data_IF_606653668795
#
_entry.id   IF_606653668795
#
_cell.length_a   1.000
_cell.length_b   1.000
_cell.length_c   1.000
_cell.angle_alpha   90.00
_cell.angle_beta   90.00
_cell.angle_gamma   90.00
#
_symmetry.space_group_name_H-M   'P 1'
#
loop_
_entity.id
_entity.type
_entity.pdbx_description
1 polymer ?
#
# COMPACT_ATOMS: atom_id res chain seq x y z
N UNK A 1 -23.01 -20.30 50.10
CA UNK A 1 -21.92 -20.68 49.73
C UNK A 1 -21.37 -20.02 48.33
N UNK A 2 -20.08 -19.65 48.49
CA UNK A 2 -19.23 -19.11 47.40
C UNK A 2 -19.25 -20.03 46.52
N UNK A 3 -19.03 -20.55 44.93
CA UNK A 3 -18.95 -21.22 44.40
C UNK A 3 -17.18 -20.71 44.32
N UNK A 4 -16.33 -21.00 44.62
CA UNK A 4 -14.65 -21.19 44.21
C UNK A 4 -14.60 -21.50 42.86
N UNK A 5 -13.64 -20.46 42.36
CA UNK A 5 -13.24 -20.32 41.22
C UNK A 5 -12.94 -21.74 40.28
N UNK A 6 -13.69 -22.28 39.30
CA UNK A 6 -13.73 -23.08 38.31
C UNK A 6 -12.61 -23.02 37.66
N UNK A 7 -11.23 -23.69 37.51
CA UNK A 7 -10.23 -23.40 37.02
C UNK A 7 -10.58 -24.73 35.99
N UNK A 8 -10.71 -23.94 34.94
CA UNK A 8 -11.19 -23.81 33.31
C UNK A 8 -10.05 -25.00 32.81
N UNK A 9 -8.84 -24.88 33.10
CA UNK A 9 -7.60 -25.70 32.41
C UNK A 9 -7.82 -26.91 32.75
N UNK A 10 -8.59 -27.19 33.59
CA UNK A 10 -8.99 -29.15 34.49
C UNK A 10 -10.58 -29.12 34.12
N UNK A 11 -10.83 -28.02 33.54
CA UNK A 11 -12.67 -28.36 33.40
C UNK A 11 -13.42 -28.70 32.10
N UNK A 12 -12.53 -27.73 31.39
CA UNK A 12 -13.05 -28.01 29.80
C UNK A 12 -12.15 -28.68 28.83
N UNK A 13 -12.67 -30.04 28.63
CA UNK A 13 -11.95 -30.80 27.88
C UNK A 13 -13.25 -31.00 26.78
N UNK A 14 -13.14 -30.17 25.61
CA UNK A 14 -13.90 -30.03 24.05
C UNK A 14 -14.26 -28.96 23.89
N UNK A 15 -14.89 -28.97 23.10
CA UNK A 15 -15.58 -27.03 21.98
C UNK A 15 -16.43 -26.62 22.79
N UNK A 16 -16.60 -25.81 23.65
CA UNK A 16 -17.40 -24.64 24.21
C UNK A 16 -18.35 -24.27 23.44
N UNK A 17 -19.75 -24.91 23.21
CA UNK A 17 -20.67 -24.33 22.37
C UNK A 17 -21.52 -22.92 22.21
N UNK A 18 -21.12 -22.20 21.17
CA UNK A 18 -20.77 -20.40 21.14
C UNK A 18 -21.98 -20.13 21.96
N UNK A 19 -22.69 -20.52 21.82
CA UNK A 19 -24.31 -19.97 22.86
C UNK A 19 -23.89 -19.93 24.43
N UNK A 20 -22.93 -20.52 24.74
CA UNK A 20 -22.25 -20.45 26.40
C UNK A 20 -21.33 -19.39 26.46
N UNK A 21 -20.86 -18.83 25.75
CA UNK A 21 -19.65 -17.91 25.43
C UNK A 21 -20.29 -16.35 25.57
N UNK A 22 -20.51 -15.64 26.51
CA UNK A 22 -21.38 -14.55 26.36
C UNK A 22 -20.44 -13.11 25.99
N UNK A 23 -20.37 -12.26 25.20
CA UNK A 23 -19.65 -11.63 24.34
C UNK A 23 -18.61 -10.13 25.49
N UNK A 24 -19.25 -10.37 26.43
CA UNK A 24 -18.32 -10.23 27.66
C UNK A 24 -17.49 -10.88 27.86
N UNK A 25 -17.50 -11.86 27.96
CA UNK A 25 -16.04 -12.62 28.20
C UNK A 25 -15.12 -12.73 27.05
N UNK A 26 -15.54 -12.48 25.76
CA UNK A 26 -14.47 -12.60 24.69
C UNK A 26 -13.91 -10.88 24.88
N UNK A 27 -14.14 -9.79 25.26
CA UNK A 27 -13.29 -8.29 25.69
C UNK A 27 -12.35 -8.74 26.41
N UNK A 28 -11.97 -9.89 27.43
CA UNK A 28 -10.66 -10.35 27.70
C UNK A 28 -9.64 -11.27 27.40
N UNK A 29 -9.90 -11.41 26.09
CA UNK A 29 -9.26 -12.20 25.20
C UNK A 29 -8.20 -11.19 24.61
N UNK A 30 -6.70 -11.09 25.09
CA UNK A 30 -6.04 -10.44 24.49
C UNK A 30 -4.96 -10.83 23.23
N UNK A 31 -5.48 -12.47 22.90
CA UNK A 31 -4.71 -13.00 21.95
C UNK A 31 -5.47 -14.31 21.00
N UNK A 32 -5.51 -13.94 20.01
CA UNK A 32 -6.64 -15.40 19.48
C UNK A 32 -5.71 -16.32 19.28
N UNK A 33 -6.01 -18.07 19.35
CA UNK A 33 -5.19 -18.59 18.71
C UNK A 33 -4.43 -18.44 17.38
N UNK A 34 -2.89 -18.91 17.32
CA UNK A 34 -2.34 -18.92 15.74
C UNK A 34 -3.08 -19.44 15.02
N UNK A 35 -3.49 -20.43 15.19
CA UNK A 35 -4.37 -21.29 14.50
C UNK A 35 -5.97 -21.00 14.00
N UNK A 36 -6.16 -19.65 14.25
CA UNK A 36 -7.57 -18.74 13.76
C UNK A 36 -6.99 -17.88 12.07
N UNK A 37 -7.14 -18.42 11.31
CA UNK A 37 -6.64 -18.14 10.24
C UNK A 37 -7.55 -16.57 9.71
N UNK A 38 -7.43 -15.60 10.50
CA UNK A 38 -7.78 -14.00 10.16
C UNK A 38 -6.26 -13.51 9.43
N UNK A 39 -6.83 -13.55 8.31
CA UNK A 39 -6.28 -12.39 7.61
C UNK A 39 -6.15 -10.72 8.05
N UNK A 40 -5.47 -11.29 9.26
CA UNK A 40 -5.18 -10.06 10.89
C UNK A 40 -4.06 -9.32 9.74
N UNK A 41 -4.98 -7.45 9.87
CA UNK A 41 -3.93 -6.70 9.86
C UNK A 41 -2.85 -6.18 10.67
N UNK A 42 -1.68 -6.81 10.67
CA UNK A 42 -0.87 -6.67 11.92
C UNK A 42 -0.43 -5.11 12.07
N UNK A 43 -0.04 -4.07 11.13
CA UNK A 43 0.51 -2.96 11.12
C UNK A 43 0.17 -2.18 9.72
N UNK A 44 -0.03 -0.87 10.05
CA UNK A 44 -0.35 0.11 8.72
C UNK A 44 0.89 1.06 8.74
N UNK A 45 1.32 1.19 7.63
CA UNK A 45 2.11 2.47 7.31
C UNK A 45 1.75 3.15 6.12
N UNK A 46 1.62 4.75 6.65
CA UNK A 46 1.98 5.49 5.28
C UNK A 46 2.62 6.14 5.00
N UNK A 47 3.32 6.98 3.55
CA UNK A 47 4.06 7.50 3.05
C UNK A 47 3.43 8.36 2.46
N UNK A 48 3.55 9.61 2.41
CA UNK A 48 3.23 11.22 1.80
C UNK A 48 4.05 11.90 1.32
N UNK A 49 3.73 12.01 0.01
CA UNK A 49 4.88 13.58 -0.69
C UNK A 49 4.21 14.59 -0.98
N UNK A 50 4.90 15.57 -1.29
CA UNK A 50 3.98 16.81 -2.06
C UNK A 50 5.14 17.31 -3.13
N UNK A 51 6.36 16.28 -2.63
CA UNK A 51 7.64 17.02 -3.81
C UNK A 51 7.04 17.14 -5.00
N UNK A 52 6.99 17.95 -6.16
CA UNK A 52 7.16 18.01 -7.59
C UNK A 52 8.11 17.33 -7.65
N UNK A 53 8.30 16.07 -8.89
CA UNK A 53 8.99 15.63 -9.77
C UNK A 53 9.17 16.03 -10.91
N UNK A 54 9.71 16.12 -12.13
CA UNK A 54 9.36 16.22 -13.80
C UNK A 54 10.49 15.32 -13.82
N UNK A 55 10.43 15.03 -15.19
CA UNK A 55 10.87 14.19 -16.35
C UNK A 55 10.58 14.51 -17.88
N UNK A 56 11.80 14.28 -18.44
CA UNK A 56 11.27 14.43 -20.00
C UNK A 56 11.92 12.90 -20.57
N UNK A 57 12.61 11.68 -19.78
CA UNK A 57 13.17 11.19 -20.02
C UNK A 57 12.52 10.15 -19.92
N UNK A 58 12.63 9.26 -21.09
CA UNK A 58 12.52 7.31 -21.41
C UNK A 58 13.18 6.42 -20.20
N UNK A 59 13.81 7.07 -19.76
CA UNK A 59 14.26 6.27 -18.00
C UNK A 59 13.61 6.63 -17.04
N UNK A 60 12.93 5.54 -16.45
CA UNK A 60 12.79 6.02 -14.95
C UNK A 60 13.02 6.21 -14.07
N UNK A 61 12.16 6.81 -13.14
CA UNK A 61 13.25 7.56 -12.28
C UNK A 61 11.97 8.19 -11.00
N UNK A 62 12.48 8.34 -10.05
CA UNK A 62 11.81 7.93 -8.48
C UNK A 62 10.77 9.11 -8.84
N UNK A 63 9.74 9.21 -7.97
CA UNK A 63 8.29 9.93 -7.94
C UNK A 63 8.68 10.53 -6.45
N UNK A 64 9.63 10.54 -5.80
CA UNK A 64 9.47 11.01 -4.72
C UNK A 64 8.57 10.33 -3.28
N UNK A 65 7.70 9.22 -3.91
CA UNK A 65 6.94 9.00 -2.80
C UNK A 65 7.37 7.22 -2.84
N UNK A 66 7.72 6.73 -1.12
CA UNK A 66 8.10 5.91 -0.96
C UNK A 66 7.94 5.74 0.18
N UNK A 67 8.03 4.40 1.45
CA UNK A 67 7.16 3.92 2.78
C UNK A 67 8.14 2.68 2.75
N UNK A 68 8.52 2.90 3.56
CA UNK A 68 9.02 1.86 4.34
C UNK A 68 8.45 0.62 5.35
N UNK A 69 8.34 -0.42 5.84
CA UNK A 69 7.81 -1.40 6.73
C UNK A 69 8.39 -2.55 7.04
N UNK A 70 8.46 -2.89 7.63
CA UNK A 70 9.22 -4.20 8.48
C UNK A 70 8.36 -5.05 8.68
N UNK A 71 8.21 -6.38 8.03
CA UNK A 71 7.13 -7.36 8.22
C UNK A 71 7.16 -8.23 10.01
N UNK A 72 7.00 -8.70 10.29
CA UNK A 72 6.45 -9.36 11.35
C UNK A 72 7.24 -10.75 11.27
N UNK A 73 6.61 -11.29 10.47
CA UNK A 73 7.13 -12.90 9.82
C UNK A 73 7.74 -12.57 8.00
N UNK A 74 8.10 -13.98 8.24
CA UNK A 74 8.75 -14.14 6.85
C UNK A 74 7.78 -14.75 5.84
N UNK A 75 6.22 -15.02 6.39
CA UNK A 75 4.60 -15.15 5.51
C UNK A 75 3.96 -14.23 5.75
N UNK A 76 4.34 -13.35 6.07
CA UNK A 76 3.56 -12.01 6.21
C UNK A 76 3.43 -11.37 4.56
N UNK A 77 2.41 -10.91 4.37
CA UNK A 77 2.12 -10.36 2.91
C UNK A 77 1.84 -8.52 3.33
N UNK A 78 2.42 -8.13 2.04
CA UNK A 78 2.20 -6.54 2.30
C UNK A 78 1.05 -6.22 1.22
N UNK A 79 0.52 -5.86 1.37
CA UNK A 79 -0.77 -4.71 0.87
C UNK A 79 -0.15 -3.21 0.79
N UNK A 80 -0.13 -2.86 -0.54
CA UNK A 80 0.01 -1.38 -0.96
C UNK A 80 -0.98 -0.82 -2.04
N UNK A 81 -0.95 0.03 -1.44
CA UNK A 81 -2.18 0.77 -1.94
C UNK A 81 -1.59 2.64 -2.47
N UNK A 82 -1.32 2.98 -3.58
CA UNK A 82 -0.95 4.03 -3.83
C UNK A 82 -1.80 4.65 -4.75
N UNK A 83 -2.12 6.16 -4.35
CA UNK A 83 -2.59 7.41 -5.54
C UNK A 83 -1.58 8.57 -5.61
N UNK A 84 -1.35 8.94 -6.77
CA UNK A 84 -0.76 9.90 -7.62
C UNK A 84 -1.32 11.23 -8.08
N UNK A 85 -1.08 12.29 -8.27
CA UNK A 85 -1.55 12.94 -9.21
C UNK A 85 -0.27 13.38 -10.19
N UNK A 86 -0.55 13.38 -11.21
CA UNK A 86 0.57 13.52 -12.21
C UNK A 86 -0.76 14.63 -13.46
N UNK A 87 0.24 15.05 -14.36
CA UNK A 87 0.42 16.04 -15.51
C UNK A 87 1.20 15.71 -16.38
N UNK A 88 1.30 15.77 -17.47
CA UNK A 88 1.43 16.19 -19.24
C UNK A 88 1.28 17.58 -19.44
N UNK A 89 2.73 18.05 -20.59
CA UNK A 89 2.38 19.03 -21.07
C UNK A 89 2.15 19.52 -22.33
N UNK A 90 2.26 17.92 -23.36
CA UNK A 90 2.18 17.77 -24.74
C UNK A 90 1.32 16.81 -25.32
N UNK A 91 0.29 16.65 -26.19
CA UNK A 91 0.10 15.64 -26.69
C UNK A 91 0.70 14.91 -26.91
N UNK A 92 0.26 13.66 -27.95
CA UNK A 92 1.00 12.36 -27.90
C UNK A 92 1.95 11.92 -27.17
N UNK A 93 2.17 12.76 -26.15
CA UNK A 93 2.59 11.86 -24.54
C UNK A 93 2.13 11.22 -23.72
N UNK A 94 2.84 10.37 -23.14
CA UNK A 94 1.74 9.04 -22.21
C UNK A 94 2.79 8.94 -20.80
N UNK A 95 2.31 8.48 -20.07
CA UNK A 95 3.77 8.67 -18.86
C UNK A 95 3.29 6.67 -18.37
N UNK A 96 4.62 6.15 -18.47
CA UNK A 96 5.07 4.64 -17.99
C UNK A 96 5.19 4.78 -16.73
N UNK A 97 4.68 3.64 -15.61
CA UNK A 97 4.63 3.95 -14.05
C UNK A 97 4.55 2.83 -13.50
N UNK A 98 5.94 2.71 -12.45
CA UNK A 98 5.72 1.05 -12.05
C UNK A 98 5.78 1.41 -10.63
N UNK A 99 5.80 0.34 -10.51
CA UNK A 99 5.78 -0.54 -8.76
C UNK A 99 7.24 -0.85 -8.37
N UNK A 100 7.74 -0.63 -6.87
CA UNK A 100 9.29 -1.30 -6.79
C UNK A 100 9.28 -1.60 -5.35
N UNK A 101 10.03 -2.82 -5.36
CA UNK A 101 9.89 -2.83 -3.92
C UNK A 101 11.63 -3.29 -3.62
N UNK A 102 12.45 -1.89 -2.84
CA UNK A 102 13.77 -1.89 -2.95
C UNK A 102 14.71 -1.82 -4.11
N UNK A 103 15.13 -2.17 -5.00
CA UNK A 103 16.12 -2.59 -6.55
C UNK A 103 14.63 -3.42 -7.40
N UNK A 104 14.01 -4.29 -6.67
CA UNK A 104 12.76 -5.13 -8.02
C UNK A 104 11.77 -4.48 -7.90
N UNK A 105 11.28 -4.44 -9.67
CA UNK A 105 10.26 -4.41 -9.88
C UNK A 105 9.13 -5.15 -9.96
N UNK A 106 7.91 -4.81 -9.45
CA UNK A 106 6.76 -5.49 -8.70
C UNK A 106 5.91 -5.38 -9.38
N UNK A 107 5.44 -4.29 -9.96
CA UNK A 107 4.40 -4.31 -10.80
C UNK A 107 4.49 -3.04 -12.41
N UNK A 108 4.27 -3.23 -13.38
CA UNK A 108 4.34 -2.69 -14.61
C UNK A 108 2.88 -1.52 -14.68
N UNK A 109 2.56 -0.31 -14.20
CA UNK A 109 1.67 -0.21 -14.12
C UNK A 109 0.45 -0.04 -15.05
N UNK A 110 1.32 0.76 -15.94
CA UNK A 110 1.02 1.15 -17.66
C UNK A 110 1.94 2.18 -18.24
N UNK A 111 1.80 2.36 -19.64
CA UNK A 111 2.66 3.03 -20.44
C UNK A 111 1.61 3.64 -21.63
N UNK A 112 0.59 4.06 -21.30
CA UNK A 112 -0.20 4.94 -22.02
C UNK A 112 -1.40 5.35 -20.67
N UNK A 113 -0.88 6.04 -19.90
CA UNK A 113 -1.04 6.45 -18.78
C UNK A 113 -1.11 8.34 -19.64
N UNK A 114 -2.66 8.62 -19.25
CA UNK A 114 -3.06 10.42 -19.82
C UNK A 114 -2.63 10.55 -21.31
N UNK A 115 -2.73 9.25 -21.68
CA UNK A 115 -2.68 9.78 -23.77
C UNK A 115 -3.69 10.68 -24.02
N UNK A 116 -3.10 11.98 -24.69
CA UNK A 116 -4.15 12.65 -25.49
C UNK A 116 -4.14 12.82 -27.02
N UNK A 117 -4.64 12.69 -28.18
CA UNK A 117 -3.56 12.89 -29.28
C UNK A 117 -3.84 14.06 -29.67
N UNK A 118 -4.93 15.16 -28.77
CA UNK A 118 -5.45 16.49 -29.62
C UNK A 118 -5.41 17.48 -28.01
N UNK A 119 -4.81 16.58 -27.33
CA UNK A 119 -4.64 17.81 -25.91
C UNK A 119 -3.47 17.76 -25.51
N UNK A 120 -2.80 19.03 -25.51
CA UNK A 120 -1.44 19.05 -24.72
C UNK A 120 -1.09 18.99 -23.41
N UNK A 121 -2.19 19.51 -22.94
CA UNK A 121 -2.28 19.11 -21.23
C UNK A 121 -3.38 18.50 -20.90
N UNK A 122 -2.65 17.32 -19.89
CA UNK A 122 -3.64 16.16 -19.14
C UNK A 122 -3.29 15.89 -18.08
N UNK A 123 -4.20 16.08 -16.47
CA UNK A 123 -4.06 15.74 -15.28
C UNK A 123 -4.67 14.58 -14.95
N UNK A 124 -4.83 13.48 -14.48
CA UNK A 124 -5.03 12.66 -13.80
C UNK A 124 -4.37 12.14 -12.53
N UNK A 125 -5.06 11.27 -11.74
CA UNK A 125 -5.16 10.47 -11.09
C UNK A 125 -4.10 9.11 -11.27
N UNK A 126 -3.14 8.57 -10.74
CA UNK A 126 -2.80 6.91 -10.78
C UNK A 126 -2.80 6.53 -9.64
N UNK A 127 -3.16 5.41 -9.31
CA UNK A 127 -3.13 4.49 -8.34
C UNK A 127 -3.22 3.07 -8.68
N UNK A 128 -2.73 2.33 -8.03
CA UNK A 128 -2.44 0.96 -7.75
C UNK A 128 -2.66 0.05 -6.37
N UNK A 129 -3.47 -1.04 -6.73
CA UNK A 129 -3.47 -2.05 -5.58
C UNK A 129 -2.12 -2.94 -5.78
N UNK A 130 -1.39 -3.60 -4.78
CA UNK A 130 -0.78 -4.80 -5.06
C UNK A 130 -0.28 -5.69 -3.88
N UNK A 131 -0.41 -6.60 -3.99
CA UNK A 131 -0.63 -7.21 -2.71
C UNK A 131 0.93 -8.36 -3.19
N UNK A 132 2.22 -8.17 -2.64
CA UNK A 132 3.40 -8.06 -2.50
C UNK A 132 3.63 -9.60 -1.28
N UNK A 133 4.21 -10.41 -1.31
CA UNK A 133 4.99 -11.28 -0.52
C UNK A 133 6.91 -11.98 -0.84
N UNK A 134 7.41 -11.06 0.14
CA UNK A 134 8.79 -10.60 0.34
C UNK A 134 9.19 -11.17 1.35
N UNK A 135 8.58 -12.07 1.55
CA UNK A 135 9.49 -13.40 2.30
C UNK A 135 11.11 -12.96 3.20
N UNK A 136 10.37 -11.85 4.11
CA UNK A 136 11.38 -11.21 4.75
C UNK A 136 11.18 -10.48 6.03
N UNK A 137 11.32 -10.22 6.99
CA UNK A 137 11.75 -9.75 8.23
C UNK A 137 12.58 -8.27 8.13
N UNK A 138 12.96 -8.66 7.26
CA UNK A 138 14.09 -7.01 7.67
C UNK A 138 12.78 -6.18 6.81
N UNK A 139 13.78 -4.48 6.93
CA UNK A 139 13.07 -3.37 6.84
C UNK A 139 12.81 -3.15 4.96
N UNK A 140 11.58 -2.84 4.57
CA UNK A 140 11.61 -3.25 3.11
C UNK A 140 11.46 -1.54 2.46
N UNK A 141 11.59 -1.48 1.74
CA UNK A 141 11.01 0.16 0.98
C UNK A 141 10.29 -0.07 -0.51
N UNK A 142 8.98 0.15 -0.32
CA UNK A 142 8.31 0.64 -1.77
C UNK A 142 8.10 1.77 -1.61
N UNK A 143 8.78 1.76 -3.20
CA UNK A 143 8.72 3.21 -3.78
C UNK A 143 7.76 2.74 -5.31
N UNK A 144 7.63 4.41 -5.73
CA UNK A 144 7.22 4.84 -7.37
C UNK A 144 8.12 5.00 -8.31
N UNK A 145 7.95 4.88 -9.41
CA UNK A 145 8.76 5.48 -11.01
C UNK A 145 7.95 5.66 -11.81
N UNK A 146 8.28 6.48 -12.16
CA UNK A 146 8.14 7.07 -13.78
C UNK A 146 8.70 7.34 -14.66
N UNK A 147 8.24 7.27 -15.77
CA UNK A 147 8.91 8.13 -16.95
C UNK A 147 7.81 8.49 -18.07
N UNK A 148 8.49 9.39 -19.01
CA UNK A 148 7.81 9.76 -20.36
C UNK A 148 8.08 9.29 -21.78
N UNK A 149 7.16 8.56 -22.14
CA UNK A 149 7.51 7.68 -22.89
C UNK A 149 7.23 8.10 -24.63
N UNK A 150 7.03 8.96 -24.86
CA UNK A 150 7.20 9.87 -26.35
C UNK A 150 7.34 11.23 -26.39
N UNK A 151 8.48 12.05 -25.62
CA UNK A 151 8.30 13.28 -25.25
C UNK A 151 7.74 14.22 -24.37
N UNK A 152 7.77 15.33 -24.48
CA UNK A 152 7.45 16.05 -23.39
C UNK A 152 8.07 16.07 -21.86
N UNK A 153 6.91 16.78 -21.33
CA UNK A 153 7.17 16.80 -19.70
C UNK A 153 6.55 15.96 -18.85
N UNK A 154 6.33 15.11 -17.91
CA UNK A 154 5.75 14.51 -16.94
C UNK A 154 6.22 15.11 -15.55
N UNK A 155 5.25 15.78 -14.97
CA UNK A 155 5.13 16.54 -13.55
C UNK A 155 4.33 15.35 -12.93
N UNK A 156 4.99 15.18 -11.66
CA UNK A 156 4.50 14.37 -10.84
C UNK A 156 4.09 15.32 -9.62
N UNK A 157 2.70 14.59 -8.92
CA UNK A 157 2.44 16.08 -7.85
C UNK A 157 2.50 17.86 -7.96
N UNK A 158 1.62 17.63 -9.30
CA UNK A 158 2.37 18.94 -10.44
C UNK A 158 1.20 19.66 -9.70
N UNK A 159 0.98 21.64 -9.47
CA UNK A 159 0.12 22.17 -9.13
C UNK A 159 -0.70 22.55 -10.10
N UNK A 160 -2.18 22.37 -8.82
CA UNK A 160 -2.83 23.38 -9.68
C UNK A 160 -2.40 24.68 -9.85
N UNK A 161 -2.40 25.25 -11.34
CA UNK A 161 -2.66 26.22 -11.86
C UNK A 161 -2.58 27.90 -11.50
N UNK A 162 -3.00 27.80 -9.70
CA UNK A 162 -2.88 28.81 -9.07
C UNK A 162 -1.64 28.54 -7.88
N UNK A 163 -1.13 27.68 -7.84
CA UNK A 163 -0.03 27.83 -6.46
C UNK A 163 0.30 27.23 -5.55
N UNK A 164 -1.26 26.71 -4.95
CA UNK A 164 -1.37 26.59 -3.36
C UNK A 164 -2.13 25.04 -3.67
N UNK A 165 -2.38 24.73 -4.43
CA UNK A 165 -2.74 23.03 -4.41
C UNK A 165 -2.22 22.15 -5.26
N UNK A 166 -1.09 21.50 -3.99
CA UNK A 166 -0.38 20.42 -4.84
C UNK A 166 -1.38 19.17 -4.76
N UNK A 167 -1.06 18.56 -5.43
CA UNK A 167 -1.17 17.32 -5.90
C UNK A 167 -0.31 16.40 -5.24
N UNK A 168 -0.81 15.63 -4.01
CA UNK A 168 -0.48 14.65 -2.95
C UNK A 168 -0.53 13.36 -3.81
N UNK A 169 1.07 12.76 -3.20
CA UNK A 169 1.36 11.19 -3.34
C UNK A 169 1.08 10.65 -1.93
N UNK A 170 -0.01 9.47 -2.03
CA UNK A 170 -0.05 8.94 -0.97
C UNK A 170 0.19 7.52 -1.28
N UNK A 171 1.15 6.92 -0.17
CA UNK A 171 1.28 5.40 -0.03
C UNK A 171 1.10 4.61 0.94
N UNK A 172 -0.15 3.80 0.69
CA UNK A 172 -0.52 3.07 2.62
C UNK A 172 0.06 1.43 2.48
N UNK A 173 0.66 0.89 3.44
CA UNK A 173 1.08 -0.49 3.23
C UNK A 173 0.27 -1.07 4.16
N UNK A 174 0.40 -2.18 4.08
CA UNK A 174 -0.40 -3.14 5.07
C UNK A 174 -0.38 -4.70 5.23
N UNK A 175 0.65 -4.91 6.70
CA UNK A 175 0.93 -6.04 6.57
C UNK A 175 -0.38 -7.22 7.13
N UNK A 176 -0.24 -7.71 6.39
CA UNK A 176 -1.19 -9.33 6.83
C UNK A 176 -0.76 -10.49 7.17
N UNK A 177 -1.62 -10.58 7.84
CA UNK A 177 -0.68 -12.12 8.87
C UNK A 177 -0.80 -13.52 7.67
N UNK A 178 0.29 -14.19 7.27
CA UNK A 178 0.44 -15.01 6.71
C UNK A 178 -0.47 -16.65 7.02
N UNK A 179 -0.96 -17.12 6.43
CA UNK A 179 -1.54 -18.37 6.02
C UNK A 179 -1.20 -19.34 5.82
#
# INVERSE_FOLDING_TARGET
MALSKIDAANFLTGTIPQGNVANASLGAVTALPAAIPTGKVLQVVTGVTYTTTTSTSATYADTSLTASITPSATSSKILIITDQFMRKDQNNTYIGYKLFRDSTELNYIGDLIAYTQNSDSDANGIGTTYLDTPSSTSSITYKTQFATLSGGTITIQADASSGNERGRGTMTLMEIAGW
#
